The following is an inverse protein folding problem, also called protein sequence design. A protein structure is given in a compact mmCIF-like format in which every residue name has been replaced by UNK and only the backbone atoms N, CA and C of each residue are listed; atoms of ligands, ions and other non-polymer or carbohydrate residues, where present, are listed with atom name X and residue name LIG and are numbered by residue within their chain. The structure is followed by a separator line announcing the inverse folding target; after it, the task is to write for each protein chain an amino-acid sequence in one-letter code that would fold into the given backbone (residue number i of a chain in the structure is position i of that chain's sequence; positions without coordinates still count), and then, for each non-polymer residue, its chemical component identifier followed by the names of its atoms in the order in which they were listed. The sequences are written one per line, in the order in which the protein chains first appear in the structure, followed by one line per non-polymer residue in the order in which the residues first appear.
data_IF_243779874825
#
_entry.id   IF_243779874825
#
_cell.length_a   1.000
_cell.length_b   1.000
_cell.length_c   1.000
_cell.angle_alpha   90.00
_cell.angle_beta   90.00
_cell.angle_gamma   90.00
#
_symmetry.space_group_name_H-M   'P 1'
#
loop_
_entity.id
_entity.type
_entity.pdbx_description
1 polymer ?
#
# COMPACT_ATOMS: atom_id res chain seq x y z
N UNK A 1 -13.42 -14.77 -15.48
CA UNK A 1 -13.74 -13.57 -15.39
C UNK A 1 -13.22 -12.38 -14.45
N UNK A 2 -12.11 -11.65 -14.61
CA UNK A 2 -11.80 -10.20 -13.36
C UNK A 2 -12.96 -9.49 -14.07
N UNK A 3 -13.87 -9.65 -12.83
CA UNK A 3 -14.91 -8.54 -13.03
C UNK A 3 -14.02 -7.02 -12.44
N UNK A 4 -13.54 -5.66 -13.35
CA UNK A 4 -13.16 -4.48 -12.66
C UNK A 4 -14.27 -4.39 -11.89
N UNK A 5 -14.06 -3.32 -11.32
CA UNK A 5 -14.69 -2.66 -9.76
C UNK A 5 -15.19 -1.85 -10.18
N UNK A 6 -16.57 -1.60 -10.43
CA UNK A 6 -17.48 -0.49 -11.11
C UNK A 6 -16.48 0.95 -10.05
N UNK A 7 -16.49 1.61 -11.10
CA UNK A 7 -15.88 2.73 -10.43
C UNK A 7 -14.31 2.49 -10.76
N UNK A 8 -13.66 1.86 -11.37
CA UNK A 8 -12.38 1.57 -11.51
C UNK A 8 -11.39 2.94 -12.46
N UNK A 9 -12.12 3.33 -13.58
CA UNK A 9 -11.87 4.42 -13.79
C UNK A 9 -11.93 6.02 -13.57
N UNK A 10 -12.47 6.15 -12.33
CA UNK A 10 -13.08 7.00 -11.67
C UNK A 10 -11.89 7.48 -10.22
N UNK A 11 -11.37 6.20 -9.66
CA UNK A 11 -10.15 6.32 -8.23
C UNK A 11 -8.64 5.67 -9.28
N UNK A 12 -7.66 7.31 -9.81
CA UNK A 12 -6.85 6.70 -10.68
C UNK A 12 -6.31 6.18 -9.58
N UNK A 13 -6.02 5.97 -8.06
CA UNK A 13 -4.84 5.58 -7.52
C UNK A 13 -5.32 4.24 -6.84
N UNK A 14 -6.61 3.61 -6.88
CA UNK A 14 -6.87 2.36 -6.55
C UNK A 14 -6.69 1.55 -8.34
N UNK A 15 -6.60 2.52 -9.26
CA UNK A 15 -6.53 2.21 -10.39
C UNK A 15 -4.59 1.51 -10.41
N UNK A 16 -4.46 1.61 -10.22
CA UNK A 16 -2.32 1.65 -9.84
C UNK A 16 -2.53 0.61 -9.21
N UNK A 17 -3.06 0.59 -7.82
CA UNK A 17 -2.58 -0.77 -6.99
C UNK A 17 -3.58 -1.68 -7.71
N UNK A 18 -4.42 -1.89 -8.12
CA UNK A 18 -5.08 -2.73 -8.91
C UNK A 18 -3.97 -3.27 -10.36
N UNK A 19 -3.75 -3.00 -11.26
CA UNK A 19 -3.08 -2.74 -11.85
C UNK A 19 -1.49 -3.30 -11.61
N UNK A 20 -1.15 -2.99 -10.33
CA UNK A 20 0.36 -3.46 -9.32
C UNK A 20 -0.43 -5.23 -9.40
N UNK A 21 -1.34 -5.31 -8.98
CA UNK A 21 -1.72 -6.82 -8.41
C UNK A 21 -1.89 -7.67 -9.77
N UNK A 22 -2.60 -7.23 -10.76
CA UNK A 22 -2.29 -7.86 -12.34
C UNK A 22 -0.53 -7.74 -12.58
N UNK A 23 0.19 -6.99 -12.92
CA UNK A 23 1.51 -7.44 -13.54
C UNK A 23 2.11 -7.89 -12.20
N UNK A 24 1.45 -8.05 -10.71
CA UNK A 24 2.46 -8.89 -10.16
C UNK A 24 2.19 -10.65 -10.03
N UNK A 25 0.84 -10.71 -10.67
CA UNK A 25 -0.07 -11.79 -11.07
C UNK A 25 0.98 -12.89 -12.06
N UNK A 26 0.76 -12.20 -13.25
CA UNK A 26 1.15 -12.07 -14.69
C UNK A 26 2.88 -12.41 -14.90
N UNK A 27 3.45 -11.84 -13.78
CA UNK A 27 4.85 -11.53 -13.78
C UNK A 27 5.35 -13.10 -12.87
N UNK A 28 4.52 -12.84 -11.62
CA UNK A 28 5.18 -14.16 -10.69
C UNK A 28 4.34 -15.53 -11.57
N UNK A 29 3.76 -15.53 -12.46
CA UNK A 29 3.21 -16.69 -12.89
C UNK A 29 3.99 -17.01 -14.32
N UNK A 30 4.71 -15.97 -15.11
CA UNK A 30 6.06 -16.17 -16.04
C UNK A 30 7.28 -16.73 -15.05
N UNK A 31 7.49 -15.62 -14.15
CA UNK A 31 9.08 -16.97 -13.74
C UNK A 31 8.98 -17.82 -12.74
N UNK A 32 7.66 -17.72 -12.61
CA UNK A 32 7.56 -19.60 -11.66
C UNK A 32 7.18 -20.66 -13.22
N UNK A 33 6.37 -20.45 -14.26
CA UNK A 33 6.75 -21.26 -15.39
C UNK A 33 8.29 -21.80 -15.44
N UNK A 34 9.07 -21.08 -15.58
CA UNK A 34 10.90 -21.35 -15.85
C UNK A 34 11.48 -21.41 -14.42
N UNK A 35 11.23 -20.91 -13.75
CA UNK A 35 11.76 -21.92 -12.59
C UNK A 35 11.28 -23.40 -12.36
N UNK A 36 10.19 -24.02 -12.42
CA UNK A 36 9.63 -24.96 -13.09
C UNK A 36 10.51 -25.79 -13.98
N UNK A 37 10.51 -24.95 -14.76
CA UNK A 37 11.62 -25.56 -16.28
C UNK A 37 12.68 -25.88 -15.95
N UNK A 38 13.39 -24.62 -15.36
CA UNK A 38 15.00 -24.67 -14.61
C UNK A 38 14.90 -26.16 -13.84
N UNK A 39 13.98 -26.03 -12.96
CA UNK A 39 14.49 -27.46 -12.08
C UNK A 39 13.99 -28.79 -13.04
N UNK A 40 13.48 -28.75 -13.88
CA UNK A 40 13.18 -29.69 -14.44
C UNK A 40 14.27 -30.14 -15.83
N UNK A 41 14.87 -29.05 -15.72
CA UNK A 41 16.31 -29.24 -16.63
C UNK A 41 17.57 -29.70 -15.71
N UNK A 42 17.47 -29.15 -14.57
CA UNK A 42 18.14 -29.88 -13.47
C UNK A 42 18.47 -31.87 -13.79
N UNK A 43 17.36 -32.07 -14.41
CA UNK A 43 17.06 -34.16 -14.21
C UNK A 43 17.50 -34.40 -16.08
N UNK A 44 17.35 -33.69 -17.04
CA UNK A 44 17.80 -34.34 -18.12
C UNK A 44 18.89 -33.09 -18.91
N UNK A 45 20.24 -33.49 -18.52
CA UNK A 45 21.12 -33.42 -19.00
C UNK A 45 21.28 -33.31 -20.80
N UNK A 46 20.56 -32.82 -21.46
CA UNK A 46 21.03 -32.61 -23.25
C UNK A 46 21.71 -31.04 -23.18
N UNK A 47 23.08 -30.71 -23.24
CA UNK A 47 23.81 -29.52 -23.19
C UNK A 47 23.55 -28.84 -24.00
N UNK A 48 22.56 -29.32 -25.19
CA UNK A 48 21.66 -28.24 -26.24
C UNK A 48 20.54 -28.04 -25.65
N UNK A 49 19.47 -27.22 -24.64
CA UNK A 49 18.12 -26.93 -24.75
C UNK A 49 18.08 -27.32 -26.06
N UNK A 50 17.36 -27.33 -26.57
CA UNK A 50 16.36 -27.90 -28.20
C UNK A 50 16.09 -26.54 -27.66
N UNK A 51 15.50 -25.20 -28.90
CA UNK A 51 14.86 -24.16 -29.06
C UNK A 51 13.84 -24.00 -28.40
N UNK A 52 13.10 -25.60 -28.17
CA UNK A 52 11.66 -25.93 -27.12
C UNK A 52 12.22 -25.65 -25.38
N UNK A 53 13.20 -25.57 -25.14
CA UNK A 53 13.73 -25.15 -23.58
C UNK A 53 14.12 -23.88 -23.98
N UNK A 54 14.43 -23.06 -24.42
CA UNK A 54 14.90 -21.29 -24.14
C UNK A 54 13.75 -20.68 -24.11
N UNK A 55 12.48 -21.13 -24.61
CA UNK A 55 11.47 -19.82 -24.36
C UNK A 55 11.08 -20.09 -22.38
N UNK A 56 10.89 -21.59 -22.28
CA UNK A 56 10.14 -22.07 -21.03
C UNK A 56 11.29 -21.46 -19.70
N UNK A 57 12.82 -21.32 -20.16
CA UNK A 57 13.79 -21.31 -19.50
C UNK A 57 14.32 -20.33 -19.04
N UNK A 58 14.84 -19.25 -19.90
CA UNK A 58 15.17 -18.23 -19.95
C UNK A 58 14.09 -16.85 -20.83
N UNK A 59 13.46 -16.85 -21.75
CA UNK A 59 12.43 -15.54 -22.55
C UNK A 59 11.26 -15.60 -21.02
N UNK A 60 10.40 -16.96 -20.87
CA UNK A 60 9.87 -16.14 -19.66
C UNK A 60 9.69 -15.75 -18.10
N UNK A 61 10.97 -16.42 -17.96
CA UNK A 61 11.07 -15.35 -16.71
C UNK A 61 11.78 -14.01 -17.15
N UNK A 62 12.50 -13.53 -17.91
CA UNK A 62 12.42 -12.57 -18.57
C UNK A 62 11.53 -11.74 -18.38
N UNK A 63 10.80 -11.54 -19.38
CA UNK A 63 9.14 -11.42 -19.54
C UNK A 63 8.78 -10.75 -18.34
N UNK A 64 8.21 -12.19 -17.45
CA UNK A 64 7.76 -12.21 -16.39
C UNK A 64 8.62 -10.95 -15.06
N UNK A 65 9.90 -11.24 -15.09
CA UNK A 65 10.92 -9.88 -14.82
C UNK A 65 10.54 -8.90 -14.70
N UNK A 66 10.42 -8.59 -15.82
CA UNK A 66 10.37 -7.18 -16.55
C UNK A 66 8.88 -6.85 -16.28
N UNK A 67 7.69 -7.88 -16.33
CA UNK A 67 6.33 -7.56 -15.60
C UNK A 67 6.38 -7.08 -14.20
N UNK A 68 7.48 -8.04 -13.31
CA UNK A 68 7.13 -7.51 -11.96
C UNK A 68 8.01 -6.09 -11.56
N UNK A 69 8.83 -5.81 -12.41
CA UNK A 69 9.19 -4.74 -12.44
C UNK A 69 8.64 -3.48 -12.49
N UNK A 70 7.76 -3.29 -13.67
CA UNK A 70 6.20 -2.77 -13.52
C UNK A 70 5.48 -2.71 -12.17
N UNK A 71 5.16 -3.90 -11.75
CA UNK A 71 4.16 -4.03 -10.57
C UNK A 71 4.66 -3.28 -9.77
N UNK A 72 6.33 -3.53 -9.13
CA UNK A 72 6.69 -2.72 -8.24
C UNK A 72 6.86 -1.33 -7.98
N UNK A 73 7.32 -0.46 -9.65
CA UNK A 73 6.99 0.43 -9.26
C UNK A 73 5.55 1.19 -9.06
N UNK A 74 4.56 0.47 -10.32
CA UNK A 74 3.08 1.21 -9.16
C UNK A 74 3.09 0.69 -7.46
N UNK A 75 3.87 -0.10 -7.42
CA UNK A 75 3.81 0.30 -5.06
C UNK A 75 4.50 1.23 -5.18
N UNK A 76 5.33 1.50 -5.76
CA UNK A 76 6.20 3.03 -5.16
C UNK A 76 5.70 4.11 -5.64
N UNK A 77 4.74 4.18 -6.69
CA UNK A 77 3.24 5.35 -7.15
C UNK A 77 2.07 5.28 -6.54
N UNK A 78 1.64 4.21 -6.06
CA UNK A 78 1.07 4.21 -4.47
C UNK A 78 1.10 4.87 -3.34
N UNK A 79 2.42 4.62 -3.57
CA UNK A 79 3.32 4.65 -1.56
C UNK A 79 3.76 6.33 -1.90
N UNK A 80 3.87 6.78 -3.25
CA UNK A 80 3.73 8.28 -3.38
C UNK A 80 2.64 9.33 -3.29
N UNK A 81 1.72 8.46 -3.54
CA UNK A 81 0.19 9.20 -3.46
C UNK A 81 -0.61 8.66 -2.60
N UNK A 82 -0.30 8.53 -0.98
CA UNK A 82 -1.20 8.10 -0.02
C UNK A 82 -2.19 9.47 0.76
N UNK A 83 -1.78 10.88 0.13
CA UNK A 83 -2.47 12.12 0.43
C UNK A 83 -3.26 12.39 -0.98
N UNK A 84 -3.58 11.42 -2.07
CA UNK A 84 -4.40 11.40 -2.61
C UNK A 84 -6.09 11.57 -2.63
N UNK A 85 -6.21 10.94 -1.68
CA UNK A 85 -7.80 11.05 -1.65
C UNK A 85 -7.85 12.44 -0.92
N UNK A 86 -7.28 12.99 0.15
CA UNK A 86 -7.48 13.77 0.83
C UNK A 86 -7.25 15.45 -0.19
N UNK A 87 -6.44 14.77 -0.92
CA UNK A 87 -6.67 15.95 -1.83
C UNK A 87 -7.46 16.28 -2.79
N UNK A 88 -7.79 14.92 -3.67
CA UNK A 88 -9.14 15.08 -4.38
C UNK A 88 -10.66 15.39 -3.62
N UNK A 89 -10.84 14.74 -2.62
CA UNK A 89 -11.75 15.44 -1.06
C UNK A 89 -11.83 16.81 -0.78
N UNK A 90 -10.34 17.23 -0.53
CA UNK A 90 -10.43 19.21 -0.22
C UNK A 90 -10.31 20.06 -1.66
N UNK A 91 -10.50 19.55 -2.97
CA UNK A 91 -10.76 19.92 -4.03
C UNK A 91 -12.15 20.00 -4.56
N UNK A 92 -12.67 18.74 -3.77
CA UNK A 92 -14.08 18.56 -4.06
C UNK A 92 -15.13 19.66 -2.97
N UNK A 93 -14.07 19.98 -1.77
CA UNK A 93 -15.02 21.01 -1.08
C UNK A 93 -14.89 21.95 -1.35
N UNK A 94 -13.59 22.96 -1.91
CA UNK A 94 -13.13 23.97 -1.93
C UNK A 94 -13.83 24.88 -2.78
N UNK A 95 -15.09 24.61 -3.44
CA UNK A 95 -16.12 26.20 -3.06
C UNK A 95 -15.59 26.61 -4.44
N UNK A 96 -16.21 27.80 -5.11
CA UNK A 96 -16.29 28.36 -6.32
C UNK A 96 -15.03 28.90 -6.96
N UNK A 97 -13.69 28.71 -5.75
CA UNK A 97 -11.91 29.52 -6.44
C UNK A 97 -11.13 28.11 -6.51
N UNK A 98 -11.76 26.78 -7.49
CA UNK A 98 -11.09 25.85 -7.58
C UNK A 98 -9.68 26.24 -8.46
N UNK A 99 -8.80 25.67 -7.82
CA UNK A 99 -7.32 25.44 -8.27
C UNK A 99 -7.36 24.20 -9.37
N UNK A 100 -6.20 23.81 -10.05
CA UNK A 100 -6.52 22.45 -10.47
C UNK A 100 -6.72 21.52 -10.04
N UNK A 101 -7.36 20.07 -10.80
CA UNK A 101 -7.65 19.17 -10.18
C UNK A 101 -7.05 18.53 -9.87
N UNK A 102 -6.52 17.51 -8.66
CA UNK A 102 -5.42 16.93 -8.38
C UNK A 102 -4.77 15.89 -9.46
N UNK A 103 -4.08 15.93 -9.17
CA UNK A 103 -3.13 14.49 -10.18
C UNK A 103 -2.20 13.97 -9.48
N UNK A 104 -2.49 12.66 -10.09
CA UNK A 104 -1.20 11.64 -9.42
C UNK A 104 0.51 11.68 -9.86
N UNK A 105 0.93 11.69 -8.84
CA UNK A 105 2.17 12.05 -8.85
C UNK A 105 2.77 10.59 -9.32
N UNK A 106 3.47 10.30 -10.82
CA UNK A 106 4.26 9.69 -10.73
C UNK A 106 5.32 9.44 -10.67
N UNK A 107 6.44 10.86 -10.55
CA UNK A 107 7.45 11.19 -9.82
C UNK A 107 7.08 11.82 -8.53
N UNK A 108 7.92 10.92 -7.31
CA UNK A 108 7.92 12.33 -6.03
C UNK A 108 8.82 11.72 -5.36
N UNK A 109 9.38 12.39 -4.66
CA UNK A 109 10.51 12.18 -3.45
C UNK A 109 9.66 11.83 -2.26
N UNK A 110 9.39 10.90 -1.41
CA UNK A 110 9.03 11.48 -0.41
C UNK A 110 9.73 10.73 0.88
N UNK A 111 10.31 11.68 1.69
CA UNK A 111 11.82 10.57 2.22
C UNK A 111 11.50 10.35 3.96
N UNK A 112 10.08 10.78 3.93
CA UNK A 112 9.88 10.18 5.62
C UNK A 112 8.82 9.26 5.43
N UNK A 113 8.43 8.84 4.11
CA UNK A 113 7.69 7.46 3.58
C UNK A 113 8.25 6.06 3.47
N UNK A 114 8.19 5.50 4.66
CA UNK A 114 8.76 3.40 4.47
C UNK A 114 8.28 3.25 3.31
N UNK A 115 6.71 3.64 3.05
CA UNK A 115 6.44 2.51 1.99
C UNK A 115 7.11 3.03 0.83
N UNK A 116 7.00 4.39 0.69
CA UNK A 116 7.85 5.02 -0.54
C UNK A 116 9.28 4.12 -0.83
N UNK A 117 10.13 4.10 0.46
CA UNK A 117 11.68 3.79 0.48
C UNK A 117 11.23 2.48 -0.21
N UNK A 118 10.35 1.44 0.80
CA UNK A 118 9.57 0.09 0.33
C UNK A 118 9.17 0.18 -1.06
N UNK A 119 8.38 0.53 -1.99
CA UNK A 119 8.29 0.31 -2.96
C UNK A 119 9.58 0.82 -3.92
N UNK A 120 10.67 1.63 -4.01
CA UNK A 120 11.94 2.43 -4.70
C UNK A 120 12.75 0.76 -4.10
N UNK A 121 12.82 -0.02 -2.85
CA UNK A 121 14.32 -0.57 -2.98
C UNK A 121 13.34 -2.24 -3.97
N UNK A 122 11.96 -2.57 -3.81
CA UNK A 122 11.50 -3.50 -4.98
C UNK A 122 11.79 -3.69 -6.06
N UNK A 123 11.32 -1.99 -6.67
CA UNK A 123 11.54 -1.58 -7.78
C UNK A 123 13.00 -1.47 -8.29
N UNK A 124 13.84 -0.98 -7.85
CA UNK A 124 15.42 -1.73 -8.17
C UNK A 124 15.96 -3.00 -7.96
N UNK A 125 15.20 -3.65 -6.93
CA UNK A 125 15.60 -5.08 -6.48
C UNK A 125 15.29 -5.78 -8.02
N UNK A 126 14.19 -5.07 -8.60
CA UNK A 126 13.34 -5.60 -9.74
C UNK A 126 14.24 -5.31 -10.96
N UNK A 127 15.15 -4.16 -11.38
CA UNK A 127 15.66 -3.72 -12.67
C UNK A 127 16.83 -5.00 -12.26
N UNK A 128 17.68 -4.78 -11.32
CA UNK A 128 18.78 -5.64 -11.28
C UNK A 128 18.60 -6.93 -11.61
N UNK A 129 17.20 -7.64 -10.82
CA UNK A 129 16.57 -8.72 -11.53
C UNK A 129 16.57 -9.05 -12.72
N UNK A 130 16.03 -8.28 -13.65
CA UNK A 130 15.94 -8.31 -15.12
C UNK A 130 17.38 -7.74 -15.77
N UNK A 131 18.36 -7.22 -15.43
CA UNK A 131 19.66 -7.51 -16.00
C UNK A 131 20.05 -8.38 -15.84
N UNK A 132 19.90 -9.39 -14.42
CA UNK A 132 20.50 -10.77 -14.66
C UNK A 132 19.90 -11.69 -15.54
N UNK A 133 18.65 -11.53 -15.20
CA UNK A 133 17.81 -12.73 -16.51
C UNK A 133 17.78 -12.39 -17.69
N UNK A 134 18.33 -11.14 -18.29
CA UNK A 134 18.53 -11.00 -19.85
C UNK A 134 19.77 -11.20 -20.14
N UNK A 135 21.08 -11.03 -18.98
CA UNK A 135 22.27 -11.21 -19.07
C UNK A 135 22.55 -12.81 -19.22
N UNK A 136 21.39 -13.80 -18.36
CA UNK A 136 21.22 -14.78 -18.74
C UNK A 136 21.35 -15.72 -20.24
N UNK A 137 19.64 -14.71 -20.30
CA UNK A 137 19.24 -15.19 -21.87
C UNK A 137 20.02 -14.39 -22.87
N UNK A 138 21.04 -13.68 -23.33
CA UNK A 138 22.15 -13.09 -23.72
C UNK A 138 23.35 -14.48 -23.78
N UNK A 139 23.41 -14.87 -22.80
CA UNK A 139 24.79 -16.27 -22.48
C UNK A 139 24.12 -17.48 -23.23
N UNK A 140 23.50 -17.44 -23.96
CA UNK A 140 22.53 -18.46 -24.52
C UNK A 140 22.87 -18.66 -25.75
N UNK A 141 23.25 -17.27 -26.54
CA UNK A 141 23.78 -17.10 -27.99
C UNK A 141 25.15 -17.20 -28.27
N UNK A 142 25.41 -17.93 -29.20
CA UNK A 142 26.93 -18.68 -29.91
C UNK A 142 27.79 -17.15 -29.84
N UNK A 143 27.19 -16.07 -30.08
CA UNK A 143 27.74 -14.91 -30.23
C UNK A 143 28.28 -13.79 -29.19
N UNK A 144 27.91 -14.11 -27.81
CA UNK A 144 27.76 -13.96 -26.57
C UNK A 144 29.03 -14.37 -25.64
N UNK A 145 29.93 -13.58 -25.68
CA UNK A 145 30.90 -14.57 -24.42
C UNK A 145 31.72 -13.61 -23.19
N UNK A 146 30.96 -13.53 -22.19
CA UNK A 146 31.13 -12.96 -20.67
C UNK A 146 32.57 -13.20 -20.20
N UNK A 147 33.34 -12.33 -20.13
CA UNK A 147 34.48 -12.41 -19.26
C UNK A 147 34.07 -13.46 -17.87
N UNK A 148 35.15 -13.61 -17.71
CA UNK A 148 34.89 -14.30 -16.04
C UNK A 148 34.61 -13.49 -14.89
N UNK A 149 34.82 -11.79 -14.87
CA UNK A 149 34.43 -10.67 -14.15
C UNK A 149 32.74 -10.39 -14.37
N UNK A 150 32.21 -10.40 -15.83
CA UNK A 150 30.48 -10.61 -16.23
C UNK A 150 30.45 -11.27 -15.88
N UNK A 151 30.55 -12.60 -15.86
CA UNK A 151 29.91 -13.60 -15.62
C UNK A 151 29.75 -13.82 -13.66
N UNK A 152 30.36 -13.62 -12.71
CA UNK A 152 30.45 -13.20 -12.08
C UNK A 152 29.71 -12.40 -11.34
N UNK A 153 29.36 -11.06 -11.72
CA UNK A 153 28.73 -9.87 -11.62
C UNK A 153 27.07 -9.80 -11.87
N UNK A 154 27.19 -11.26 -13.12
CA UNK A 154 25.42 -10.84 -13.73
C UNK A 154 24.77 -11.73 -13.34
N UNK A 155 25.55 -13.08 -13.11
CA UNK A 155 25.18 -14.45 -12.74
C UNK A 155 25.31 -14.49 -11.11
N UNK A 156 26.04 -14.00 -10.31
CA UNK A 156 26.16 -14.20 -8.47
C UNK A 156 25.48 -12.75 -7.92
N UNK A 157 26.32 -12.01 -8.72
CA UNK A 157 26.24 -10.45 -7.47
C UNK A 157 24.71 -9.94 -7.72
N UNK A 158 24.46 -9.57 -9.04
CA UNK A 158 23.28 -8.58 -9.25
C UNK A 158 21.85 -9.48 -8.63
N UNK A 159 22.17 -10.89 -9.06
CA UNK A 159 20.51 -11.42 -7.86
C UNK A 159 20.50 -11.58 -6.84
N UNK A 160 21.77 -11.48 -6.47
CA UNK A 160 21.95 -11.77 -4.97
C UNK A 160 21.49 -9.72 -4.32
N UNK A 161 22.06 -8.62 -4.80
CA UNK A 161 21.55 -7.46 -4.68
C UNK A 161 20.15 -7.32 -5.18
N UNK A 162 19.63 -8.23 -5.93
CA UNK A 162 18.32 -7.51 -6.61
C UNK A 162 17.80 -8.50 -5.38
N UNK A 163 17.75 -9.68 -4.64
CA UNK A 163 17.14 -10.45 -3.83
C UNK A 163 17.41 -9.56 -2.56
N UNK A 164 18.33 -9.02 -2.07
CA UNK A 164 18.55 -8.23 -0.63
C UNK A 164 17.73 -6.80 -0.69
N UNK A 165 17.44 -6.41 -2.02
CA UNK A 165 16.78 -4.90 -2.01
C UNK A 165 15.54 -5.47 -2.10
N UNK A 166 14.53 -7.15 -2.65
CA UNK A 166 13.70 -7.51 -2.21
C UNK A 166 13.32 -7.43 -0.86
N UNK A 167 14.49 -8.20 -0.32
CA UNK A 167 14.29 -8.59 1.47
C UNK A 167 13.52 -7.01 1.72
N UNK A 168 14.38 -6.00 2.10
CA UNK A 168 14.51 -4.96 2.53
C UNK A 168 13.50 -4.05 1.91
N UNK A 169 12.98 -3.67 0.98
CA UNK A 169 11.81 -3.28 0.45
C UNK A 169 10.26 -3.93 0.86
N UNK A 170 10.14 -5.52 0.89
CA UNK A 170 9.27 -5.85 1.59
C UNK A 170 8.94 -6.17 3.20
N UNK A 171 10.30 -6.08 3.83
CA UNK A 171 10.70 -5.47 4.95
C UNK A 171 10.14 -4.66 5.48
N UNK A 172 10.31 -3.03 4.66
CA UNK A 172 9.37 -1.81 5.06
C UNK A 172 7.64 -1.93 5.24
N UNK A 173 7.12 -2.72 3.88
CA UNK A 173 6.20 -2.98 4.05
C UNK A 173 5.58 -3.98 5.10
N UNK A 174 5.87 -4.99 5.50
CA UNK A 174 5.51 -5.78 6.14
C UNK A 174 5.58 -5.48 8.14
N UNK A 175 6.78 -4.46 7.85
CA UNK A 175 7.06 -3.88 9.62
C UNK A 175 6.64 -2.80 9.02
N UNK A 176 5.55 -1.74 8.23
CA UNK A 176 4.59 -0.99 8.03
C UNK A 176 3.46 -1.58 8.89
N UNK A 177 3.12 -2.25 8.97
CA UNK A 177 1.79 -3.57 9.58
C UNK A 177 1.92 -4.03 10.97
N UNK A 178 2.68 -4.13 11.36
CA UNK A 178 3.19 -5.60 12.06
C UNK A 178 4.12 -4.21 13.79
N UNK A 179 4.83 -3.33 12.86
CA UNK A 179 5.34 -2.26 13.80
C UNK A 179 6.71 -3.48 14.60
N UNK A 180 6.99 -3.26 15.54
CA UNK A 180 8.37 -3.96 16.73
C UNK A 180 8.38 -4.88 16.68
N UNK A 181 6.97 -5.61 16.46
CA UNK A 181 6.58 -7.14 16.32
C UNK A 181 7.27 -7.91 14.84
N UNK A 182 7.68 -6.96 14.26
CA UNK A 182 8.02 -7.44 13.08
C UNK A 182 8.99 -9.34 12.52
N UNK A 183 9.51 -9.65 13.43
CA UNK A 183 10.34 -10.78 14.00
C UNK A 183 9.14 -11.92 14.21
N UNK A 184 7.92 -11.54 14.79
CA UNK A 184 6.90 -12.54 15.07
C UNK A 184 6.15 -12.61 13.66
N UNK A 185 5.61 -10.67 13.89
CA UNK A 185 4.59 -10.51 12.55
C UNK A 185 5.22 -11.34 10.85
N UNK A 186 6.62 -11.51 10.64
CA UNK A 186 7.04 -11.97 9.18
C UNK A 186 6.53 -13.80 9.66
N UNK A 187 6.48 -14.56 10.80
CA UNK A 187 6.11 -15.25 11.26
C UNK A 187 4.59 -16.06 11.14
N UNK A 188 3.19 -15.37 11.94
CA UNK A 188 2.09 -15.44 11.98
C UNK A 188 1.48 -14.13 11.85
N UNK A 189 0.44 -13.99 11.80
CA UNK A 189 -0.29 -12.83 12.59
C UNK A 189 -0.35 -12.44 13.66
N UNK A 190 0.04 -11.20 14.47
CA UNK A 190 0.21 -10.69 15.36
C UNK A 190 -1.32 -10.66 16.34
N UNK A 191 -2.05 -10.21 15.79
CA UNK A 191 -3.40 -9.99 16.13
C UNK A 191 -4.42 -10.48 14.69
N UNK A 192 -5.84 -11.02 15.83
CA UNK A 192 -6.67 -11.76 15.22
C UNK A 192 -7.56 -10.75 14.12
N UNK A 193 -7.25 -9.39 14.23
CA UNK A 193 -7.71 -8.35 12.52
C UNK A 193 -6.65 -8.88 12.03
N UNK A 194 -5.10 -8.86 11.90
CA UNK A 194 -4.31 -8.98 11.07
C UNK A 194 -4.63 -10.53 10.26
N UNK A 195 -5.48 -11.56 10.70
CA UNK A 195 -5.71 -12.58 10.69
C UNK A 195 -6.92 -12.74 9.65
N UNK A 196 -7.87 -11.68 9.27
CA UNK A 196 -8.64 -11.49 8.78
C UNK A 196 -8.58 -10.22 7.68
N UNK A 197 -7.27 -9.44 7.62
CA UNK A 197 -6.73 -8.37 6.97
C UNK A 197 -6.12 -9.11 5.38
N UNK A 198 -6.97 -8.55 3.90
CA UNK A 198 -6.06 -8.98 2.98
C UNK A 198 -5.28 -8.53 2.64
N UNK A 199 -4.94 -7.02 2.86
CA UNK A 199 -3.73 -6.14 3.13
C UNK A 199 -2.24 -6.74 3.74
N UNK A 200 -2.78 -7.08 5.14
CA UNK A 200 -1.89 -7.83 5.85
C UNK A 200 -1.18 -9.29 4.95
N UNK A 201 -1.83 -10.17 4.80
CA UNK A 201 -1.49 -11.31 3.83
C UNK A 201 -0.98 -11.17 2.67
N UNK A 202 -1.30 -9.72 2.10
CA UNK A 202 -1.18 -9.19 0.84
C UNK A 202 0.56 -9.08 1.20
N UNK A 203 0.98 -8.16 2.04
CA UNK A 203 2.38 -7.56 2.29
C UNK A 203 3.28 -9.20 2.90
N UNK A 204 2.55 -9.86 3.91
CA UNK A 204 2.70 -11.34 3.72
C UNK A 204 3.45 -12.26 3.17
N UNK A 205 2.91 -12.15 1.82
CA UNK A 205 3.05 -12.83 0.80
C UNK A 205 4.03 -12.73 0.05
N UNK A 206 4.50 -10.56 -0.20
CA UNK A 206 5.37 -10.06 -0.42
C UNK A 206 6.69 -10.22 0.10
N UNK A 207 6.45 -10.45 1.29
CA UNK A 207 7.91 -10.84 1.91
C UNK A 207 8.33 -12.03 2.43
N UNK A 208 7.56 -12.77 2.35
CA UNK A 208 7.96 -14.06 1.96
C UNK A 208 8.67 -14.69 0.77
N UNK A 209 7.71 -13.97 -0.47
CA UNK A 209 7.92 -14.16 -1.67
C UNK A 209 9.76 -13.50 -2.27
N UNK A 210 9.72 -12.12 -1.33
CA UNK A 210 10.98 -11.62 -1.83
C UNK A 210 12.30 -12.18 -0.97
N UNK A 211 11.80 -12.98 0.35
CA UNK A 211 12.67 -13.91 1.31
C UNK A 211 13.12 -15.22 0.34
N UNK A 212 12.72 -15.58 -0.40
CA UNK A 212 12.42 -16.97 -1.25
C UNK A 212 13.59 -16.62 -2.46
N UNK A 213 13.26 -14.98 -2.85
CA UNK A 213 14.60 -14.90 -4.05
C UNK A 213 15.93 -14.67 -3.50
N UNK A 214 15.90 -13.84 -2.16
CA UNK A 214 17.15 -13.89 -1.46
C UNK A 214 17.55 -14.87 -1.27
N UNK A 215 17.01 -16.33 -0.18
CA UNK A 215 17.79 -17.17 -0.54
C UNK A 215 18.00 -17.83 -1.95
N UNK A 216 17.33 -17.91 -2.58
CA UNK A 216 17.55 -18.86 -3.82
C UNK A 216 19.29 -17.64 -5.02
N UNK A 217 19.27 -17.03 -4.54
CA UNK A 217 20.67 -15.80 -4.75
C UNK A 217 21.44 -15.72 -3.76
N UNK A 218 21.23 -15.70 -2.82
CA UNK A 218 22.13 -15.28 -1.38
C UNK A 218 23.24 -17.33 -1.37
N UNK A 219 21.94 -18.14 -1.26
CA UNK A 219 22.97 -19.21 -1.03
C UNK A 219 23.76 -19.64 -2.33
N UNK A 220 23.98 -19.71 -3.48
CA UNK A 220 25.11 -19.76 -4.75
C UNK A 220 26.36 -18.85 -4.41
N UNK A 221 25.63 -17.67 -3.40
CA UNK A 221 27.64 -16.86 -3.17
C UNK A 221 28.14 -17.57 -1.55
N UNK A 222 27.33 -18.21 -0.88
CA UNK A 222 27.93 -18.47 0.35
C UNK A 222 28.11 -19.96 0.37
N UNK A 223 27.80 -20.98 -1.04
CA UNK A 223 29.02 -21.81 -0.99
C UNK A 223 29.80 -22.13 -2.00
N UNK A 224 31.08 -22.14 -1.69
CA UNK A 224 32.17 -21.78 -2.96
C UNK A 224 31.97 -22.96 -3.81
N UNK A 225 31.92 -24.23 -3.91
CA UNK A 225 31.29 -25.45 -4.67
C UNK A 225 29.93 -26.64 -4.29
N UNK A 226 28.65 -25.15 -5.35
CA UNK A 226 27.84 -26.00 -5.66
C UNK A 226 27.80 -26.44 -6.77
N UNK A 227 27.28 -28.34 -6.62
CA UNK A 227 26.90 -29.02 -8.25
C UNK A 227 25.82 -27.84 -8.90
N UNK A 228 26.27 -28.40 -10.69
CA UNK A 228 25.41 -27.30 -11.22
C UNK A 228 23.81 -27.35 -11.44
N UNK A 229 23.71 -28.98 -10.96
CA UNK A 229 22.40 -29.37 -10.62
C UNK A 229 22.07 -28.76 -9.28
N UNK A 230 21.93 -28.80 -8.12
CA UNK A 230 22.06 -28.06 -6.97
C UNK A 230 22.19 -26.54 -6.92
N UNK A 231 22.58 -25.94 -8.27
CA UNK A 231 22.33 -24.52 -8.34
C UNK A 231 21.26 -24.21 -9.15
N UNK A 232 20.52 -24.84 -10.17
CA UNK A 232 20.03 -25.12 -10.94
C UNK A 232 18.75 -25.30 -10.00
N UNK A 233 18.35 -26.03 -9.29
CA UNK A 233 17.39 -26.63 -8.25
C UNK A 233 17.56 -25.22 -7.06
N UNK A 234 18.37 -24.58 -6.30
CA UNK A 234 18.02 -23.88 -5.69
C UNK A 234 17.77 -22.51 -5.96
N UNK A 235 18.05 -22.12 -7.13
CA UNK A 235 17.41 -20.95 -7.77
C UNK A 235 16.12 -21.04 -8.89
N UNK A 236 16.03 -22.68 -9.31
CA UNK A 236 14.45 -22.97 -9.69
C UNK A 236 13.25 -23.12 -8.24
N UNK A 237 13.53 -23.59 -7.06
CA UNK A 237 12.39 -23.35 -5.95
C UNK A 237 12.77 -22.29 -5.37
N UNK A 238 13.82 -21.60 -5.36
CA UNK A 238 13.83 -19.73 -4.67
C UNK A 238 13.12 -18.83 -5.20
N UNK A 239 13.36 -18.32 -6.77
CA UNK A 239 12.93 -18.03 -7.66
C UNK A 239 11.09 -18.53 -8.22
N UNK A 240 11.43 -19.62 -8.63
CA UNK A 240 9.78 -20.40 -8.55
C UNK A 240 8.49 -20.55 -7.10
N UNK A 241 9.26 -20.74 -6.46
CA UNK A 241 8.34 -20.29 -5.05
C UNK A 241 8.39 -18.76 -5.06
N UNK A 242 9.27 -18.27 -4.61
CA UNK A 242 9.40 -16.73 -4.16
C UNK A 242 8.08 -16.29 -5.50
N UNK A 243 8.32 -16.41 -6.62
CA UNK A 243 7.08 -16.16 -7.54
C UNK A 243 5.22 -16.84 -7.36
N UNK A 244 5.58 -17.90 -6.94
CA UNK A 244 3.92 -18.62 -6.50
C UNK A 244 3.46 -17.64 -5.10
N UNK A 245 4.64 -17.57 -4.40
CA UNK A 245 4.14 -16.22 -2.86
C UNK A 245 3.92 -15.19 -3.58
N UNK A 246 4.85 -14.25 -4.29
CA UNK A 246 4.22 -13.33 -4.64
C UNK A 246 3.24 -12.67 -5.55
N UNK A 247 2.87 -13.96 -6.32
CA UNK A 247 1.32 -14.55 -7.11
C UNK A 247 0.01 -14.12 -6.41
N UNK A 248 0.58 -14.76 -4.97
CA UNK A 248 -1.09 -14.98 -3.87
C UNK A 248 -0.85 -13.44 -3.91
N UNK A 249 0.39 -12.97 -3.61
CA UNK A 249 0.35 -11.40 -3.08
C UNK A 249 -0.36 -10.46 -3.96
N UNK A 250 -0.29 -11.11 -4.68
CA UNK A 250 -1.01 -9.91 -6.20
C UNK A 250 -2.54 -10.52 -5.87
N UNK A 251 -2.65 -11.26 -6.36
CA UNK A 251 -3.80 -12.44 -5.97
C UNK A 251 -5.17 -11.72 -5.02
N UNK A 252 -4.65 -11.17 -3.54
CA UNK A 252 -5.06 -10.31 -2.41
C UNK A 252 -5.22 -9.14 -2.43
N UNK A 253 -3.79 -8.13 -3.44
CA UNK A 253 -4.07 -6.73 -3.72
C UNK A 253 -5.42 -7.11 -4.82
N UNK A 254 -5.68 -8.03 -5.52
CA UNK A 254 -6.70 -7.67 -6.71
C UNK A 254 -8.16 -8.61 -5.50
N UNK A 255 -8.03 -8.81 -4.55
CA UNK A 255 -9.20 -9.39 -4.45
C UNK A 255 -9.59 -7.78 -2.75
N UNK A 256 -8.45 -7.33 -2.44
CA UNK A 256 -8.91 -6.34 -1.38
C UNK A 256 -9.19 -4.87 -2.39
N UNK A 257 -9.39 -5.11 -3.48
CA UNK A 257 -9.19 -3.65 -4.33
C UNK A 257 -11.04 -4.35 -4.67
N UNK A 258 -11.32 -5.50 -4.78
CA UNK A 258 -12.48 -5.91 -4.77
C UNK A 258 -13.64 -5.82 -3.61
N UNK A 259 -12.95 -5.88 -2.71
CA UNK A 259 -13.60 -5.58 -1.49
C UNK A 259 -13.76 -4.20 -0.73
N UNK A 260 -13.20 -3.67 -1.17
CA UNK A 260 -13.45 -2.43 -0.84
C UNK A 260 -12.84 -2.02 0.46
N UNK A 261 -11.82 -2.98 0.83
CA UNK A 261 -11.40 -2.88 2.49
C UNK A 261 -10.93 -1.66 2.80
N UNK A 262 -10.38 -0.87 1.62
CA UNK A 262 -9.75 0.27 2.25
C UNK A 262 -10.35 1.64 1.36
N UNK A 263 -11.60 1.66 1.67
CA UNK A 263 -12.11 2.81 0.57
C UNK A 263 -12.48 4.37 1.38
N UNK A 264 -11.57 4.83 1.18
CA UNK A 264 -11.31 6.21 2.28
C UNK A 264 -12.90 6.96 1.79
N UNK A 265 -13.88 6.77 1.21
CA UNK A 265 -15.05 7.41 1.04
C UNK A 265 -16.14 6.48 2.11
N UNK A 266 -15.83 5.59 2.61
CA UNK A 266 -16.61 4.82 3.68
C UNK A 266 -15.63 5.35 4.72
N UNK A 267 -14.57 5.20 5.23
CA UNK A 267 -13.73 5.66 6.26
C UNK A 267 -13.59 7.56 6.28
N UNK A 268 -13.87 8.19 5.58
CA UNK A 268 -14.69 9.42 5.51
C UNK A 268 -16.30 9.82 5.36
N UNK A 269 -16.93 9.07 5.61
CA UNK A 269 -18.46 9.39 5.40
C UNK A 269 -18.48 8.22 7.11
N UNK A 270 -17.28 7.55 7.35
CA UNK A 270 -17.49 7.43 9.13
C UNK A 270 -16.65 8.55 9.89
N UNK A 271 -16.25 9.05 9.28
CA UNK A 271 -15.62 10.21 10.00
C UNK A 271 -15.98 11.39 10.17
N UNK A 272 -17.00 11.96 8.95
CA UNK A 272 -17.86 13.02 8.91
C UNK A 272 -19.08 12.56 10.15
N UNK A 273 -19.43 11.51 9.71
CA UNK A 273 -20.49 11.00 10.57
C UNK A 273 -20.32 11.34 12.11
N UNK A 274 -19.16 10.37 12.56
CA UNK A 274 -19.00 10.39 13.81
C UNK A 274 -18.26 11.68 14.45
N UNK A 275 -17.85 13.09 13.25
CA UNK A 275 -17.58 14.40 13.67
C UNK A 275 -19.11 15.33 14.22
N UNK A 276 -19.84 14.48 13.06
CA UNK A 276 -21.27 15.43 13.04
C UNK A 276 -21.67 14.98 14.26
N UNK A 277 -21.95 13.73 14.83
CA UNK A 277 -22.60 13.02 15.92
C UNK A 277 -22.00 13.33 17.15
N UNK A 278 -20.31 13.73 17.55
CA UNK A 278 -19.90 14.36 18.22
C UNK A 278 -20.73 16.11 18.52
N UNK A 279 -20.36 16.42 17.10
CA UNK A 279 -21.16 17.76 17.05
C UNK A 279 -22.02 18.01 18.23
N UNK A 280 -23.20 17.22 17.65
CA UNK A 280 -24.76 16.94 18.29
C UNK A 280 -24.86 16.48 19.38
N UNK A 281 -23.87 15.93 19.97
CA UNK A 281 -24.10 15.40 21.44
C UNK A 281 -23.39 16.53 22.53
N UNK A 282 -22.54 17.56 21.25
CA UNK A 282 -21.71 18.83 22.51
C UNK A 282 -22.71 20.01 22.49
N UNK A 283 -24.03 19.45 21.36
CA UNK A 283 -24.87 20.61 21.52
C UNK A 283 -26.18 20.01 22.67
N UNK A 284 -26.37 18.80 22.62
CA UNK A 284 -27.11 18.40 23.40
C UNK A 284 -26.78 18.60 24.91
N UNK A 285 -25.78 18.18 24.89
CA UNK A 285 -24.89 18.45 26.30
C UNK A 285 -25.35 20.08 27.08
N UNK A 286 -25.19 20.97 25.92
CA UNK A 286 -25.09 22.33 26.42
C UNK A 286 -26.50 22.86 26.36
N UNK A 287 -27.58 21.86 25.47
CA UNK A 287 -29.16 22.21 26.05
C UNK A 287 -29.33 21.45 26.93
N UNK A 288 -28.99 20.39 27.50
CA UNK A 288 -29.12 20.01 28.97
C UNK A 288 -29.05 20.71 29.86
N UNK A 289 -27.88 21.23 29.95
CA UNK A 289 -27.11 22.11 30.79
C UNK A 289 -27.76 23.61 31.24
N UNK A 290 -27.79 24.65 29.91
CA UNK A 290 -29.14 25.38 29.92
C UNK A 290 -30.69 25.07 30.26
N UNK A 291 -31.10 23.73 30.38
CA UNK A 291 -32.53 23.36 30.81
C UNK A 291 -32.40 23.09 32.48
N UNK A 292 -31.22 22.62 32.57
CA UNK A 292 -30.48 22.63 34.03
C UNK A 292 -30.60 23.93 35.02
N UNK A 293 -30.02 24.60 34.72
CA UNK A 293 -30.11 26.30 34.92
C UNK A 293 -31.76 26.98 35.31
N UNK A 294 -32.33 26.56 34.12
CA UNK A 294 -33.63 27.14 33.79
C UNK A 294 -34.65 26.36 34.71
N UNK A 295 -34.31 25.14 35.23
CA UNK A 295 -35.01 24.61 36.32
C UNK A 295 -34.36 25.15 37.92
N UNK A 296 -33.38 25.71 37.78
CA UNK A 296 -32.36 25.83 38.95
C UNK A 296 -33.27 27.32 39.30
N UNK A 297 -33.29 27.89 38.19
CA UNK A 297 -34.00 29.15 38.28
C UNK A 297 -35.88 29.18 38.90
N UNK A 298 -36.35 28.08 38.06
CA UNK A 298 -37.87 28.24 38.47
C UNK A 298 -38.16 27.15 39.82
N UNK A 299 -36.57 27.22 40.93
CA UNK A 299 -36.88 26.48 42.05
C UNK A 299 -36.71 27.54 43.14
N UNK A 300 -36.21 28.65 42.56
CA UNK A 300 -35.71 29.80 43.71
C UNK A 300 -36.93 30.38 44.51
N UNK A 301 -37.30 30.79 45.54
CA UNK A 301 -38.36 31.17 46.07
C UNK A 301 -38.62 32.64 45.41
N UNK A 302 -39.79 33.10 45.11
CA UNK A 302 -40.16 34.42 44.83
C UNK A 302 -40.20 35.38 45.83
N UNK A 303 -39.33 36.54 45.99
CA UNK A 303 -39.54 37.47 47.32
C UNK A 303 -40.63 37.54 47.04
N UNK A 304 -41.40 37.91 47.95
CA UNK A 304 -42.67 38.15 48.73
C UNK A 304 -42.73 40.09 48.74
N UNK A 305 -42.90 40.55 48.27
CA UNK A 305 -42.90 42.08 48.29
C UNK A 305 -44.62 42.53 49.05
N UNK A 306 -44.45 42.78 50.69
CA UNK A 306 -45.64 43.14 51.08
C UNK A 306 -45.97 44.68 50.85
N UNK A 307 -47.18 45.13 50.52
CA UNK A 307 -47.79 46.52 50.77
C UNK A 307 -47.82 47.07 51.82
N UNK A 308 -47.31 48.52 51.64
CA UNK A 308 -48.39 49.43 52.33
C UNK A 308 -48.85 50.97 52.48
N UNK A 309 -49.95 50.84 51.64
CA UNK A 309 -50.73 52.45 51.53
C UNK A 309 -50.12 53.64 52.45
N UNK A 310 -50.42 54.70 51.49
CA UNK A 310 -51.73 55.71 52.26
C UNK A 310 -52.00 56.93 50.62
N UNK A 311 -53.24 57.52 50.59
CA UNK A 311 -53.88 58.27 49.37
C UNK A 311 -54.54 59.73 50.11
N UNK A 312 -53.92 60.75 49.51
CA UNK A 312 -54.16 62.13 49.31
C UNK A 312 -53.86 63.26 48.99
N UNK A 313 -54.62 63.43 48.35
CA UNK A 313 -54.40 64.91 47.14
C UNK A 313 -53.84 65.03 45.78
N UNK A 314 -54.81 65.01 45.20
CA UNK A 314 -55.32 66.44 44.42
C UNK A 314 -54.77 67.69 43.75
N UNK A 315 -55.03 68.26 42.58
CA UNK A 315 -54.63 68.11 41.10
C UNK A 315 -53.63 69.74 40.29
N UNK A 316 -53.01 68.84 39.51
CA UNK A 316 -52.55 69.93 38.43
C UNK A 316 -52.03 71.63 38.53
N UNK A 317 -51.05 72.04 37.40
CA UNK A 317 -51.28 71.62 36.23
C UNK A 317 -49.86 72.22 35.82
N UNK A 318 -49.11 72.32 34.78
CA UNK A 318 -48.39 73.27 33.56
C UNK A 318 -46.67 72.74 34.22
N UNK A 319 -45.70 72.93 32.80
CA UNK A 319 -45.57 73.19 31.68
C UNK A 319 -44.39 72.92 31.16
N UNK A 320 -43.78 73.08 30.08
CA UNK A 320 -41.80 73.36 29.66
C UNK A 320 -41.62 72.02 29.38
N UNK A 321 -40.90 71.37 28.56
CA UNK A 321 -40.26 71.88 26.73
C UNK A 321 -38.83 72.54 27.07
N UNK A 322 -38.33 71.86 26.42
CA UNK A 322 -37.01 71.82 25.47
C UNK A 322 -36.04 70.68 25.88
N UNK A 323 -34.80 69.93 25.02
CA UNK A 323 -34.91 70.13 24.06
C UNK A 323 -33.02 70.37 23.98
N UNK A 324 -32.11 69.74 23.14
CA UNK A 324 -31.06 69.58 22.67
C UNK A 324 -29.70 69.19 23.54
N UNK A 325 -29.26 68.16 23.63
CA UNK A 325 -28.36 68.37 22.52
C UNK A 325 -27.97 66.77 21.51
#
# INVERSE_FOLDING_TARGET
MLLLPPNFLKQEDKAVEFLSGIFQVLGGAAVLIGGFAASSLAYHPSRHAAISWLIPVFVAPMIGAYILTVAFIFRAVVAANRDYAERMYNWETSGPCRGPKPRLRWFAFQPKNILWWGGLFLSLGAVMFDFATTARLAGQFWTVHYTVTESLILEKIAPAVAGLLFLVGSGCYIGKEVGWLVSKGTMCPPTRKDWKSPKYWMNFCTFWGSMMYFYGAFLVIMYKTISPRTFRLCQGIGYGVGSLVLMGGGILMIVKMAVREDDPEVALHQKVENDDMEAINRKLLAMAEVLGHSRDKLSQPQPQSSDSTDPTRDPGPSRYMHAAV
#
